data_IF_033203575134
#
_entry.id   IF_033203575134
#
_cell.length_a   1.000
_cell.length_b   1.000
_cell.length_c   1.000
_cell.angle_alpha   90.00
_cell.angle_beta   90.00
_cell.angle_gamma   90.00
#
_symmetry.space_group_name_H-M   'P 1'
#
loop_
_entity.id
_entity.type
_entity.pdbx_description
1 polymer ?
#
# COMPACT_ATOMS: atom_id res chain seq x y z
N UNK A 1 2.33 10.71 2.76
CA UNK A 1 0.46 10.97 2.89
C UNK A 1 0.72 11.04 4.18
N UNK A 2 1.53 10.38 5.43
CA UNK A 2 1.10 10.36 6.80
C UNK A 2 1.05 11.84 7.22
N UNK A 3 1.84 12.60 6.65
CA UNK A 3 1.50 14.47 7.03
C UNK A 3 0.35 15.14 6.73
N UNK A 4 -0.38 14.70 5.55
CA UNK A 4 -1.71 15.03 5.08
C UNK A 4 -2.44 14.67 5.82
N UNK A 5 -2.78 13.24 5.70
CA UNK A 5 -3.90 12.84 7.14
C UNK A 5 -3.68 13.39 8.61
N UNK A 6 -2.51 13.72 9.22
CA UNK A 6 -2.41 14.41 10.37
C UNK A 6 -2.72 15.71 10.14
N UNK A 7 -2.53 16.51 9.45
CA UNK A 7 -3.21 17.81 9.07
C UNK A 7 -4.59 17.93 9.54
N UNK A 8 -4.87 17.19 8.34
CA UNK A 8 -6.52 17.31 7.82
C UNK A 8 -7.31 16.97 9.14
N UNK A 9 -7.39 15.82 9.64
CA UNK A 9 -7.49 15.49 11.30
C UNK A 9 -7.11 16.27 12.29
N UNK A 10 -6.33 16.66 12.66
CA UNK A 10 -5.78 17.86 13.38
C UNK A 10 -7.06 19.09 13.32
N UNK A 11 -6.66 19.21 11.78
CA UNK A 11 -8.08 20.73 12.14
C UNK A 11 -9.25 20.29 11.61
N UNK A 12 -9.92 19.53 11.47
CA UNK A 12 -11.38 18.96 11.26
C UNK A 12 -11.97 18.31 11.99
N UNK A 13 -10.75 17.45 12.72
CA UNK A 13 -11.66 16.67 14.09
C UNK A 13 -10.91 17.16 15.24
N UNK A 14 -10.01 17.36 15.47
CA UNK A 14 -9.15 17.57 16.41
C UNK A 14 -7.82 16.25 17.07
N UNK A 15 -6.88 17.23 18.22
CA UNK A 15 -5.86 16.56 18.49
C UNK A 15 -5.92 15.32 19.42
N UNK A 16 -6.77 15.32 19.99
CA UNK A 16 -7.31 13.83 20.88
C UNK A 16 -7.80 12.70 19.98
N UNK A 17 -8.19 13.05 18.88
CA UNK A 17 -8.74 11.78 17.61
C UNK A 17 -7.50 11.70 16.85
N UNK A 18 -6.33 12.64 16.62
CA UNK A 18 -5.19 12.65 16.11
C UNK A 18 -4.24 11.65 16.83
N UNK A 19 -4.54 11.75 18.33
CA UNK A 19 -3.72 11.33 19.15
C UNK A 19 -4.13 9.01 18.93
N UNK A 20 -5.48 9.41 19.26
CA UNK A 20 -6.00 7.79 18.51
C UNK A 20 -5.56 7.51 17.13
N UNK A 21 -5.71 7.71 16.49
CA UNK A 21 -5.50 7.49 14.69
C UNK A 21 -4.15 7.19 14.40
N UNK A 22 -3.26 8.05 15.48
CA UNK A 22 -1.41 8.08 15.58
C UNK A 22 -1.27 7.01 15.81
N UNK A 23 -1.87 6.24 16.86
CA UNK A 23 -1.16 4.88 17.02
C UNK A 23 -1.61 3.42 16.27
N UNK A 24 -3.20 3.73 16.51
CA UNK A 24 -3.71 2.74 15.18
C UNK A 24 -2.89 2.88 13.86
N UNK A 25 -2.59 3.38 13.66
CA UNK A 25 -1.87 3.85 12.29
C UNK A 25 -0.06 3.25 11.91
N UNK A 26 0.44 3.41 13.48
CA UNK A 26 1.87 3.21 13.64
C UNK A 26 1.38 1.84 13.70
N UNK A 27 0.90 0.66 13.90
CA UNK A 27 0.79 -0.62 14.38
C UNK A 27 0.12 -0.90 13.08
N UNK A 28 -0.66 -0.71 12.44
CA UNK A 28 -0.99 -0.98 10.80
C UNK A 28 0.44 -0.53 9.80
N UNK A 29 0.80 0.43 10.02
CA UNK A 29 2.26 0.94 9.49
C UNK A 29 3.55 -0.28 9.53
N UNK A 30 3.32 -1.63 10.17
CA UNK A 30 4.60 -2.77 10.17
C UNK A 30 4.37 -3.30 8.93
N UNK A 31 3.31 -3.84 7.99
CA UNK A 31 3.40 -3.72 6.81
C UNK A 31 4.00 -3.15 5.94
N UNK A 32 4.43 -2.24 6.22
CA UNK A 32 5.56 -1.11 5.43
C UNK A 32 6.70 -1.71 5.43
N UNK A 33 7.38 -2.26 7.10
CA UNK A 33 9.12 -2.63 7.22
C UNK A 33 8.46 -3.93 5.96
N UNK A 34 7.69 -4.67 6.35
CA UNK A 34 7.91 -6.22 5.41
C UNK A 34 7.77 -6.02 4.00
N UNK A 35 6.97 -4.84 3.69
CA UNK A 35 6.89 -4.98 1.80
C UNK A 35 7.60 -4.15 1.34
N UNK A 36 8.91 -3.16 2.44
CA UNK A 36 10.20 -2.92 2.16
C UNK A 36 11.44 -3.79 1.88
N UNK A 37 11.45 -4.74 2.74
CA UNK A 37 11.81 -5.63 2.79
C UNK A 37 11.60 -6.80 1.36
N UNK A 38 10.53 -7.08 0.75
CA UNK A 38 9.88 -7.84 0.07
C UNK A 38 10.58 -6.68 -1.65
N UNK A 39 10.36 -5.45 -1.41
CA UNK A 39 10.80 -4.78 -2.57
C UNK A 39 12.40 -4.71 -2.80
N UNK A 40 13.02 -4.42 -1.73
CA UNK A 40 14.49 -4.93 -1.70
C UNK A 40 14.80 -6.21 -2.51
N UNK A 41 14.21 -6.98 -1.92
CA UNK A 41 14.84 -8.56 -2.94
C UNK A 41 14.17 -8.72 -4.13
N UNK A 42 12.51 -8.07 -4.43
CA UNK A 42 12.51 -8.63 -5.54
C UNK A 42 12.94 -7.43 -6.72
N UNK A 43 13.29 -6.35 -6.29
CA UNK A 43 13.72 -5.34 -7.90
C UNK A 43 15.32 -5.85 -8.57
N UNK A 44 16.22 -6.53 -7.91
CA UNK A 44 17.63 -6.79 -8.31
C UNK A 44 17.12 -8.46 -8.58
N UNK A 45 16.08 -9.13 -8.33
CA UNK A 45 16.03 -10.73 -8.83
C UNK A 45 14.92 -10.56 -10.39
N UNK A 46 13.76 -9.28 -10.81
CA UNK A 46 12.98 -8.49 -11.35
C UNK A 46 14.22 -8.39 -12.82
N UNK A 47 15.09 -7.46 -11.83
CA UNK A 47 15.98 -6.62 -13.38
C UNK A 47 17.00 -8.04 -13.96
N UNK A 48 16.98 -8.96 -13.03
CA UNK A 48 17.97 -9.81 -13.77
C UNK A 48 17.24 -11.21 -14.37
N UNK A 49 15.72 -11.29 -14.61
CA UNK A 49 15.31 -11.87 -14.88
C UNK A 49 15.14 -11.16 -16.20
N UNK A 50 14.88 -9.54 -16.24
CA UNK A 50 14.41 -9.16 -17.72
C UNK A 50 15.29 -8.90 -18.81
N UNK A 51 16.89 -9.27 -18.36
CA UNK A 51 17.90 -8.74 -18.65
C UNK A 51 17.81 -9.97 -19.66
N UNK A 52 17.51 -11.34 -19.52
CA UNK A 52 17.59 -12.34 -20.36
C UNK A 52 16.59 -13.13 -20.46
N UNK A 53 15.50 -12.12 -20.70
CA UNK A 53 14.04 -12.67 -20.54
C UNK A 53 13.34 -13.95 -21.81
N UNK A 54 12.82 -14.59 -21.47
CA UNK A 54 12.20 -15.85 -22.50
C UNK A 54 10.78 -16.25 -21.44
N UNK A 55 10.02 -16.41 -22.78
CA UNK A 55 8.15 -16.98 -22.46
C UNK A 55 8.21 -17.98 -20.90
N UNK A 56 9.50 -18.74 -20.72
CA UNK A 56 9.15 -19.63 -19.23
C UNK A 56 9.67 -18.35 -18.07
N UNK A 57 11.01 -17.51 -18.42
CA UNK A 57 11.24 -16.40 -17.27
C UNK A 57 9.96 -15.40 -17.34
N UNK A 58 8.91 -15.07 -17.92
CA UNK A 58 7.99 -14.64 -17.77
C UNK A 58 7.40 -15.27 -16.85
N UNK A 59 6.70 -16.13 -17.08
CA UNK A 59 6.10 -16.99 -16.47
C UNK A 59 6.30 -17.00 -14.96
N UNK A 60 7.78 -17.64 -14.89
CA UNK A 60 7.73 -17.35 -13.41
C UNK A 60 7.89 -15.94 -12.38
N UNK A 61 8.17 -15.10 -13.07
CA UNK A 61 7.98 -13.31 -12.47
C UNK A 61 6.47 -13.11 -12.23
N UNK A 62 5.50 -13.76 -13.15
CA UNK A 62 4.34 -13.84 -12.99
C UNK A 62 3.87 -14.32 -11.88
N UNK A 63 4.34 -15.81 -11.76
CA UNK A 63 4.02 -16.24 -10.70
C UNK A 63 4.63 -16.29 -8.86
N UNK A 64 5.70 -15.82 -9.27
CA UNK A 64 6.10 -14.97 -8.41
C UNK A 64 5.49 -13.82 -7.34
N UNK A 65 5.27 -12.99 -8.28
CA UNK A 65 4.74 -11.58 -8.02
C UNK A 65 3.01 -11.87 -7.63
N UNK A 66 2.52 -12.85 -7.88
CA UNK A 66 0.85 -13.47 -7.23
C UNK A 66 1.33 -14.19 -5.64
N UNK A 67 2.35 -15.01 -5.96
CA UNK A 67 2.49 -15.52 -4.40
C UNK A 67 3.03 -14.25 -3.65
N UNK A 68 3.92 -13.23 -3.88
CA UNK A 68 4.31 -12.15 -3.02
C UNK A 68 2.84 -11.38 -2.53
N UNK A 69 2.49 -11.07 -3.67
CA UNK A 69 1.23 -10.14 -3.47
C UNK A 69 0.21 -11.07 -2.26
N UNK A 70 0.15 -12.49 -2.57
CA UNK A 70 -0.90 -13.14 -1.32
C UNK A 70 -0.62 -13.07 -0.21
N UNK A 71 1.11 -13.64 -0.18
CA UNK A 71 2.07 -13.07 0.96
C UNK A 71 1.78 -12.08 1.94
N UNK A 72 1.92 -10.25 1.15
CA UNK A 72 1.47 -9.55 1.62
C UNK A 72 -0.20 -9.37 2.07
N UNK A 73 -1.02 -10.01 1.51
CA UNK A 73 -2.39 -9.74 2.43
C UNK A 73 -2.29 -10.44 3.21
N UNK A 74 -2.02 -11.81 3.62
CA UNK A 74 -1.88 -13.34 4.40
C UNK A 74 -1.03 -12.36 5.84
N UNK A 75 -0.24 -11.90 5.40
CA UNK A 75 0.63 -10.86 6.26
C UNK A 75 0.50 -9.95 6.91
N UNK A 76 -1.29 -8.77 6.50
CA UNK A 76 -1.59 -7.74 6.71
C UNK A 76 -3.36 -8.46 7.77
N UNK A 77 -3.39 -10.13 7.42
CA UNK A 77 -4.38 -10.55 7.99
C UNK A 77 -3.80 -11.09 8.93
N UNK A 78 -2.73 -11.36 9.28
CA UNK A 78 -2.52 -11.94 10.68
C UNK A 78 -2.20 -11.04 11.33
N UNK A 79 -1.63 -9.71 11.00
CA UNK A 79 -0.99 -8.49 11.92
C UNK A 79 -2.80 -7.95 12.07
N UNK A 80 -3.53 -8.09 11.74
CA UNK A 80 -4.72 -7.26 11.95
C UNK A 80 -5.69 -8.53 13.31
N UNK A 81 -5.51 -9.48 12.95
CA UNK A 81 -6.06 -10.65 14.28
C UNK A 81 -5.27 -10.69 15.42
N UNK A 82 -3.86 -10.58 15.11
CA UNK A 82 -3.32 -10.30 16.50
C UNK A 82 -2.91 -8.70 17.44
N UNK A 83 -3.44 -8.03 16.51
CA UNK A 83 -3.48 -6.68 16.71
C UNK A 83 -4.30 -6.07 17.81
N UNK A 84 -5.46 -6.98 18.36
CA UNK A 84 -5.77 -6.98 20.13
C UNK A 84 -4.81 -7.58 20.98
N UNK A 85 -4.61 -7.93 20.64
CA UNK A 85 -3.74 -9.14 21.85
C UNK A 85 -2.27 -7.64 21.94
N UNK A 86 -1.80 -7.01 20.57
CA UNK A 86 -0.80 -5.61 20.68
C UNK A 86 -1.40 -4.53 21.40
N UNK A 87 -2.41 -4.19 21.44
CA UNK A 87 -3.30 -2.83 21.76
C UNK A 87 -3.32 -3.75 23.91
N UNK A 88 -3.74 -4.57 23.72
CA UNK A 88 -3.62 -5.14 25.29
C UNK A 88 -2.12 -4.70 25.68
N UNK A 89 -1.63 -5.30 25.85
CA UNK A 89 -0.14 -5.53 26.33
C UNK A 89 0.65 -4.34 25.91
N UNK A 90 0.36 -3.43 24.75
CA UNK A 90 1.32 -1.88 24.44
C UNK A 90 0.69 -0.98 24.85
N UNK A 91 -0.37 -0.70 24.30
CA UNK A 91 -1.22 0.21 24.06
C UNK A 91 -1.73 0.51 25.76
N UNK A 92 -1.25 1.02 26.80
CA UNK A 92 -1.70 0.70 28.28
C UNK A 92 -3.04 1.62 28.60
N UNK A 93 -3.26 2.86 27.95
CA UNK A 93 -3.97 4.33 27.88
C UNK A 93 -5.25 3.78 27.26
N UNK A 94 -6.60 3.41 28.11
CA UNK A 94 -7.77 3.00 27.77
C UNK A 94 -8.31 4.16 26.48
N UNK A 95 -7.88 5.52 26.83
CA UNK A 95 -8.15 6.22 25.40
C UNK A 95 -7.92 5.76 23.86
N UNK A 96 -6.98 4.96 24.18
CA UNK A 96 -6.03 4.54 22.82
C UNK A 96 -6.53 3.14 22.20
N UNK A 97 -7.22 2.68 23.23
CA UNK A 97 -7.65 1.22 22.62
C UNK A 97 -8.51 1.28 21.31
N UNK A 98 -9.15 2.32 21.24
CA UNK A 98 -10.48 3.02 20.06
C UNK A 98 -8.93 2.63 18.76
N UNK A 99 -8.47 3.09 18.50
CA UNK A 99 -6.82 2.96 17.98
C UNK A 99 -6.83 1.68 17.23
N UNK A 100 -7.75 0.75 17.66
CA UNK A 100 -7.42 -0.59 16.88
C UNK A 100 -8.21 -0.95 15.34
N UNK A 101 -9.52 0.20 15.83
CA UNK A 101 -10.30 0.26 14.19
C UNK A 101 -9.21 0.30 13.21
N UNK A 102 -8.71 0.92 13.02
CA UNK A 102 -7.38 1.44 12.35
C UNK A 102 -6.76 0.55 11.96
N UNK A 103 -6.37 -0.18 12.47
CA UNK A 103 -4.92 -1.15 11.96
C UNK A 103 -5.10 -2.18 10.48
N UNK A 104 -6.31 -2.69 10.34
CA UNK A 104 -6.94 -2.94 9.31
C UNK A 104 -6.85 -2.96 8.22
N UNK A 105 -7.09 -1.58 8.26
CA UNK A 105 -7.33 -0.44 6.97
C UNK A 105 -5.78 0.13 6.58
N UNK A 106 -5.22 0.04 7.83
CA UNK A 106 -3.74 0.68 7.34
C UNK A 106 -2.87 -0.37 6.86
N UNK A 107 -2.96 -1.68 7.25
CA UNK A 107 -2.29 -2.71 7.11
C UNK A 107 -2.44 -3.05 5.61
N UNK A 108 -3.95 -2.97 5.17
CA UNK A 108 -4.32 -3.12 3.50
C UNK A 108 -3.63 -1.95 2.75
N UNK A 109 -4.18 -0.90 3.26
CA UNK A 109 -3.31 0.51 2.20
C UNK A 109 -2.03 0.19 2.05
N UNK A 110 -0.87 -0.79 2.75
CA UNK A 110 0.51 -0.49 2.92
C UNK A 110 0.96 -1.55 2.03
N UNK A 111 -0.61 -3.08 1.95
CA UNK A 111 -0.28 -4.04 1.06
C UNK A 111 -0.17 -3.49 -0.81
N UNK A 112 -1.26 -2.09 -0.63
CA UNK A 112 -1.63 -1.48 -1.88
C UNK A 112 -0.44 -0.74 -2.53
N UNK A 113 0.65 0.16 -1.40
CA UNK A 113 1.50 0.64 -1.48
C UNK A 113 2.74 -0.71 -2.07
N UNK A 114 2.79 -1.65 -1.80
CA UNK A 114 3.75 -2.95 -1.60
C UNK A 114 3.49 -3.53 -2.92
N UNK A 115 2.09 -3.71 -3.44
CA UNK A 115 2.09 -3.95 -4.98
C UNK A 115 2.23 -2.74 -6.14
N UNK A 116 2.56 -1.66 -5.92
CA UNK A 116 2.23 -0.37 -6.62
C UNK A 116 4.02 -0.56 -6.92
N UNK A 117 4.92 -0.68 -5.95
CA UNK A 117 6.36 -0.84 -5.94
C UNK A 117 6.68 -1.79 -6.83
N UNK A 118 6.20 -3.06 -6.68
CA UNK A 118 6.24 -4.52 -7.55
C UNK A 118 6.36 -4.26 -9.15
N UNK A 119 5.07 -2.89 -9.42
CA UNK A 119 5.01 -2.72 -10.68
C UNK A 119 5.72 -1.90 -11.21
N UNK A 120 6.02 -0.73 -10.33
CA UNK A 120 6.82 0.17 -10.34
C UNK A 120 8.14 -0.42 -11.06
N UNK A 121 8.62 -1.08 -10.83
CA UNK A 121 10.06 -2.35 -11.22
C UNK A 121 9.87 -1.96 -13.16
N UNK A 122 8.87 -2.63 -13.19
CA UNK A 122 8.69 -2.47 -14.71
C UNK A 122 9.06 -1.29 -15.64
N UNK A 123 8.80 -0.49 -14.76
CA UNK A 123 8.58 1.36 -15.62
C UNK A 123 9.71 1.51 -15.59
N UNK A 124 10.57 1.85 -14.32
CA UNK A 124 11.64 2.08 -13.51
C UNK A 124 13.02 1.25 -14.65
N UNK A 125 12.66 -0.37 -14.98
CA UNK A 125 13.98 -1.14 -16.13
C UNK A 125 13.61 -0.74 -17.23
N UNK A 126 12.85 0.18 -17.69
CA UNK A 126 12.50 0.64 -18.97
C UNK A 126 12.75 1.80 -19.55
N UNK A 127 13.38 2.37 -18.02
CA UNK A 127 13.59 3.99 -18.19
C UNK A 127 12.52 5.19 -18.40
N UNK A 128 11.25 4.47 -18.67
CA UNK A 128 10.42 5.53 -18.49
C UNK A 128 9.56 6.22 -17.07
N UNK A 129 10.19 6.48 -15.86
CA UNK A 129 10.51 7.05 -15.06
C UNK A 129 9.28 8.06 -15.08
N UNK A 130 9.48 8.66 -16.20
CA UNK A 130 8.74 9.68 -15.99
C UNK A 130 7.14 9.41 -15.63
N UNK A 131 6.56 8.81 -16.62
CA UNK A 131 4.95 7.96 -15.89
C UNK A 131 5.28 7.80 -14.47
N UNK A 132 6.09 7.24 -13.39
CA UNK A 132 5.93 7.37 -12.30
C UNK A 132 6.04 9.02 -11.51
N UNK A 133 6.65 9.84 -11.96
CA UNK A 133 6.31 11.29 -12.02
C UNK A 133 4.96 11.37 -11.71
N UNK A 134 3.99 11.76 -12.98
CA UNK A 134 2.81 11.60 -13.15
C UNK A 134 2.29 11.19 -12.87
N UNK A 135 2.32 9.76 -12.17
CA UNK A 135 1.57 9.16 -11.42
C UNK A 135 1.28 9.45 -10.12
N UNK A 136 2.69 9.68 -9.19
CA UNK A 136 2.86 10.44 -7.95
C UNK A 136 2.25 11.56 -8.01
N UNK A 137 2.15 12.73 -8.68
CA UNK A 137 1.65 13.82 -8.70
C UNK A 137 0.13 13.51 -8.68
N UNK A 138 -0.62 12.87 -9.50
CA UNK A 138 -2.02 12.72 -9.33
C UNK A 138 -2.20 12.18 -7.97
N UNK A 139 -1.66 11.13 -7.83
CA UNK A 139 -1.91 10.43 -6.33
C UNK A 139 -2.01 11.27 -5.47
N UNK A 140 -0.72 12.61 -4.93
CA UNK A 140 -1.17 13.73 -3.81
C UNK A 140 -2.10 14.31 -3.97
N UNK A 141 -2.74 14.83 -4.94
CA UNK A 141 -4.29 15.50 -4.94
C UNK A 141 -4.86 14.51 -4.69
N UNK A 142 -4.92 13.52 -5.50
CA UNK A 142 -5.82 12.39 -5.71
C UNK A 142 -6.15 12.40 -3.72
N UNK A 143 -5.35 12.09 -2.80
CA UNK A 143 -5.35 12.11 -1.91
C UNK A 143 -5.70 13.04 -1.15
N UNK A 144 -4.84 14.14 -1.44
CA UNK A 144 -5.71 15.58 -0.45
C UNK A 144 -7.41 15.68 -0.50
N UNK A 145 -7.66 15.08 -1.75
CA UNK A 145 -9.17 15.30 -2.26
C UNK A 145 -9.96 14.65 -1.39
N UNK A 146 -9.57 13.32 -1.53
CA UNK A 146 -10.51 12.40 -0.63
C UNK A 146 -10.19 12.68 0.50
N UNK A 147 -8.97 12.95 1.55
CA UNK A 147 -9.13 13.35 2.85
C UNK A 147 -9.88 14.78 2.88
N UNK A 148 -10.36 15.79 1.84
CA UNK A 148 -11.20 16.16 2.71
C UNK A 148 -12.46 16.01 2.79
N UNK A 149 -12.77 15.26 1.63
CA UNK A 149 -13.89 14.70 1.41
C UNK A 149 -14.29 13.69 2.30
N UNK A 150 -13.43 12.97 2.27
CA UNK A 150 -14.31 11.91 3.16
C UNK A 150 -13.61 11.91 4.69
N UNK A 151 -13.15 12.43 5.55
CA UNK A 151 -13.19 13.12 6.79
C UNK A 151 -14.07 13.80 7.37
N UNK A 152 -14.79 15.15 6.53
CA UNK A 152 -15.52 15.53 6.56
C UNK A 152 -16.84 14.41 6.80
N UNK A 153 -17.06 13.55 6.21
CA UNK A 153 -18.19 12.59 6.06
C UNK A 153 -18.05 11.68 7.55
N UNK A 154 -16.72 11.06 7.71
CA UNK A 154 -16.52 9.91 8.01
C UNK A 154 -15.84 9.99 9.40
N UNK A 155 -15.46 11.66 9.88
CA UNK A 155 -14.31 11.60 10.52
C UNK A 155 -12.75 11.32 10.58
N UNK A 156 -12.26 10.86 11.64
CA UNK A 156 -10.85 10.39 11.33
C UNK A 156 -10.79 9.03 10.62
N UNK A 157 -12.22 7.95 10.31
CA UNK A 157 -11.91 6.42 9.79
C UNK A 157 -11.98 7.35 8.39
N UNK A 158 -12.17 8.40 7.62
CA UNK A 158 -12.13 9.15 6.04
C UNK A 158 -10.70 9.16 5.88
N UNK A 159 -9.90 9.33 6.84
CA UNK A 159 -8.46 9.42 6.47
C UNK A 159 -7.82 8.04 6.33
N UNK A 160 -8.42 7.22 6.87
CA UNK A 160 -8.32 5.57 6.80
C UNK A 160 -8.42 5.26 5.28
N UNK A 161 -9.77 5.16 5.08
CA UNK A 161 -10.05 5.13 3.85
C UNK A 161 -9.48 6.00 2.82
N UNK A 162 -9.03 7.46 2.81
CA UNK A 162 -8.43 8.31 1.98
C UNK A 162 -7.08 7.31 1.94
N UNK A 163 -6.24 7.23 2.51
CA UNK A 163 -5.00 6.50 2.03
C UNK A 163 -5.02 5.06 1.54
N UNK A 164 -6.54 4.00 2.20
CA UNK A 164 -6.10 2.96 1.42
C UNK A 164 -7.37 2.99 -0.34
N UNK A 165 -7.61 3.44 -0.31
CA UNK A 165 -8.00 4.37 -1.40
C UNK A 165 -7.25 4.92 -2.77
N UNK A 166 -6.24 5.72 -2.24
CA UNK A 166 -5.32 5.99 -2.72
C UNK A 166 -3.75 5.34 -2.94
N UNK A 167 -3.77 4.56 -2.29
CA UNK A 167 -2.57 3.26 -2.59
C UNK A 167 -3.21 2.58 -3.80
N UNK A 168 -4.44 2.16 -3.48
CA UNK A 168 -5.45 1.39 -4.21
C UNK A 168 -5.29 1.56 -5.60
N UNK A 169 -5.47 2.98 -5.90
CA UNK A 169 -6.05 3.89 -7.01
C UNK A 169 -4.19 3.82 -7.46
N UNK A 170 -3.02 4.37 -6.74
CA UNK A 170 -1.65 3.98 -7.09
C UNK A 170 -1.42 2.66 -7.79
N UNK A 171 -1.65 1.74 -6.70
CA UNK A 171 -1.17 0.46 -7.40
C UNK A 171 -2.00 0.18 -8.89
N UNK A 172 -3.29 0.05 -9.11
CA UNK A 172 -3.85 0.32 -10.40
C UNK A 172 -2.80 0.66 -11.76
N UNK A 173 -3.51 2.29 -11.26
CA UNK A 173 -3.15 2.75 -12.80
C UNK A 173 -1.60 2.32 -12.79
N UNK A 174 -0.52 2.53 -11.91
CA UNK A 174 0.76 1.70 -12.18
C UNK A 174 0.94 0.22 -12.59
N UNK A 175 -0.09 -0.38 -12.47
CA UNK A 175 -0.02 -1.86 -13.02
C UNK A 175 -0.33 -1.68 -14.49
N UNK A 176 -1.71 -0.88 -14.84
CA UNK A 176 -1.81 -0.39 -16.22
C UNK A 176 -1.06 0.46 -16.72
N UNK A 177 -0.24 1.04 -16.26
CA UNK A 177 0.71 1.73 -16.89
C UNK A 177 2.05 0.50 -17.33
N UNK A 178 2.23 -0.25 -16.59
CA UNK A 178 3.35 -0.89 -16.36
C UNK A 178 2.96 -2.05 -17.37
N UNK A 179 2.03 -2.64 -18.01
CA UNK A 179 1.69 -3.58 -18.50
C UNK A 179 1.46 -2.60 -20.05
N UNK A 180 1.47 -1.80 -20.59
CA UNK A 180 1.69 -0.72 -21.83
C UNK A 180 3.11 -1.10 -21.90
N UNK A 181 3.88 -0.94 -21.06
CA UNK A 181 5.54 -0.39 -21.24
C UNK A 181 6.07 -1.65 -21.09
N UNK A 182 5.47 -2.57 -20.60
CA UNK A 182 6.14 -3.92 -20.78
C UNK A 182 5.14 -5.26 -20.19
N UNK A 183 4.75 -5.61 -21.49
CA UNK A 183 3.64 -6.80 -21.39
C UNK A 183 3.77 -7.83 -20.75
N UNK A 184 3.19 -8.50 -19.85
CA UNK A 184 3.49 -9.42 -19.47
C UNK A 184 2.07 -10.08 -19.17
N UNK A 185 2.54 -11.76 -19.16
CA UNK A 185 1.12 -12.35 -19.20
C UNK A 185 0.57 -12.67 -18.67
N UNK A 186 -0.01 -11.83 -17.41
CA UNK A 186 -0.95 -11.49 -15.96
C UNK A 186 -2.00 -12.45 -16.05
N UNK A 187 -2.67 -12.45 -17.52
CA UNK A 187 -4.18 -13.19 -17.20
C UNK A 187 -4.00 -14.54 -17.72
N UNK A 188 -3.44 -14.44 -18.42
CA UNK A 188 -2.63 -15.82 -19.44
C UNK A 188 -2.43 -16.66 -18.92
N UNK A 189 -2.10 -16.88 -17.09
CA UNK A 189 -1.47 -17.47 -16.30
C UNK A 189 -2.73 -18.83 -15.73
N UNK A 190 -4.13 -17.95 -15.95
CA UNK A 190 -5.08 -18.98 -15.46
C UNK A 190 -5.91 -19.62 -16.63
N UNK A 191 -5.30 -19.78 -18.09
CA UNK A 191 -5.87 -19.90 -19.26
C UNK A 191 -5.05 -21.07 -19.86
N UNK A 192 -5.17 -22.33 -19.76
CA UNK A 192 -4.29 -23.07 -20.56
C UNK A 192 -4.33 -22.44 -22.24
#
# INVERSE_FOLDING_TARGET
MDLSDQLFIREMVGKEELGIYSIGYKVGMIILILQAAVVMAWQPFLFKKLKEITPQKKKEIVQLSYLIMLGLVIAAGILYLISPLLFKYFVLSPEYQSGLKYVGIIALAYVFLGWYKMFAGFIIYTKNNKYLSYIAVFNIIFNLLLNYFLIKNYGTMGAAYATAISYFSFFVITAVVSQRVYPMPWISFFGK
#
